data_IF_451073155439
#
_entry.id   IF_451073155439
#
_cell.length_a   1.000
_cell.length_b   1.000
_cell.length_c   1.000
_cell.angle_alpha   90.00
_cell.angle_beta   90.00
_cell.angle_gamma   90.00
#
_symmetry.space_group_name_H-M   'P 1'
#
loop_
_entity.id
_entity.type
_entity.pdbx_description
1 polymer ?
#
# COMPACT_ATOMS: atom_id res chain seq x y z
N UNK A 1 2.20 -7.98 -26.17
CA UNK A 1 2.61 -7.08 -25.03
C UNK A 1 1.32 -7.89 -24.00
N UNK A 2 1.74 -8.22 -22.86
CA UNK A 2 0.15 -8.83 -21.96
C UNK A 2 -0.58 -7.82 -21.12
N UNK A 3 -1.88 -8.66 -21.13
CA UNK A 3 -2.80 -8.02 -20.54
C UNK A 3 -3.31 -7.20 -19.93
N UNK A 4 -3.21 -5.96 -19.61
CA UNK A 4 -3.76 -5.31 -18.55
C UNK A 4 -4.87 -4.76 -17.99
N UNK A 5 -4.81 -4.17 -17.06
CA UNK A 5 -6.22 -4.12 -16.13
C UNK A 5 -7.12 -3.10 -17.13
N UNK A 6 -6.24 -1.99 -17.81
CA UNK A 6 -6.72 -1.11 -18.93
C UNK A 6 -7.45 -2.09 -19.78
N UNK A 7 -6.88 -2.72 -20.37
CA UNK A 7 -8.01 -3.36 -21.62
C UNK A 7 -9.10 -4.33 -21.07
N UNK A 8 -9.12 -4.35 -19.48
CA UNK A 8 -10.20 -5.31 -19.11
C UNK A 8 -11.20 -4.26 -19.07
N UNK A 9 -10.93 -2.97 -18.31
CA UNK A 9 -11.84 -1.86 -18.46
C UNK A 9 -11.93 -1.24 -19.83
N UNK A 10 -11.50 -1.31 -20.74
CA UNK A 10 -11.64 -0.73 -22.16
C UNK A 10 -12.40 -1.75 -22.55
N UNK A 11 -12.53 -2.73 -22.44
CA UNK A 11 -13.73 -3.85 -22.96
C UNK A 11 -14.41 -3.97 -22.41
N UNK A 12 -14.74 -3.98 -20.97
CA UNK A 12 -16.18 -4.19 -20.31
C UNK A 12 -16.42 -3.29 -19.13
N UNK A 13 -15.89 -2.28 -19.18
CA UNK A 13 -16.87 -1.36 -18.22
C UNK A 13 -18.25 -0.79 -18.33
N UNK A 14 -18.37 -0.21 -19.96
CA UNK A 14 -19.45 0.43 -20.57
C UNK A 14 -20.98 -0.87 -20.03
N UNK A 15 -20.60 -2.19 -20.47
CA UNK A 15 -21.05 -3.31 -19.80
C UNK A 15 -21.83 -3.70 -18.44
N UNK A 16 -21.04 -3.11 -17.95
CA UNK A 16 -20.80 -3.65 -16.44
C UNK A 16 -21.34 -2.07 -15.63
N UNK A 17 -21.28 -0.88 -16.39
CA UNK A 17 -21.97 -0.07 -15.64
C UNK A 17 -23.45 -0.11 -15.54
N UNK A 18 -24.02 -0.99 -17.03
CA UNK A 18 -25.50 -0.72 -17.25
C UNK A 18 -26.17 -1.47 -16.45
N UNK A 19 -25.41 -3.00 -15.47
CA UNK A 19 -25.94 -3.61 -14.33
C UNK A 19 -25.72 -3.35 -13.16
N UNK A 20 -24.89 -2.48 -12.83
CA UNK A 20 -23.70 -2.02 -11.75
C UNK A 20 -23.75 -0.58 -11.66
N UNK A 21 -24.54 -0.01 -10.78
CA UNK A 21 -24.51 1.25 -10.52
C UNK A 21 -23.14 1.81 -9.74
N UNK A 22 -21.88 2.69 -10.27
CA UNK A 22 -21.14 3.12 -9.48
C UNK A 22 -21.47 4.36 -8.45
N UNK A 23 -20.56 4.42 -7.29
CA UNK A 23 -20.31 5.74 -6.75
C UNK A 23 -19.16 6.36 -7.29
N UNK A 24 -19.23 8.05 -7.17
CA UNK A 24 -18.40 9.01 -8.21
C UNK A 24 -17.09 8.87 -8.06
N UNK A 25 -16.57 8.16 -6.97
CA UNK A 25 -14.52 7.66 -6.80
C UNK A 25 -14.23 6.30 -7.83
N UNK A 26 -15.38 5.51 -7.72
CA UNK A 26 -15.13 4.23 -8.24
C UNK A 26 -15.49 4.60 -9.90
N UNK A 27 -16.03 5.33 -10.40
CA UNK A 27 -16.08 5.44 -11.91
C UNK A 27 -15.23 6.66 -11.91
N UNK A 28 -14.63 7.90 -11.40
CA UNK A 28 -13.71 8.54 -11.58
C UNK A 28 -11.91 7.52 -12.01
N UNK A 29 -12.50 6.45 -10.89
CA UNK A 29 -10.57 5.52 -10.68
C UNK A 29 -11.08 4.92 -11.87
N UNK A 30 -12.21 4.29 -12.72
CA UNK A 30 -12.60 3.35 -13.84
C UNK A 30 -12.08 4.45 -14.69
N UNK A 31 -12.73 5.33 -15.53
CA UNK A 31 -12.24 6.33 -16.15
C UNK A 31 -10.49 6.89 -16.26
N UNK A 32 -10.41 7.35 -15.29
CA UNK A 32 -8.16 7.39 -15.16
C UNK A 32 -7.74 6.49 -15.42
N UNK A 33 -8.25 5.04 -15.07
CA UNK A 33 -7.33 3.49 -15.62
C UNK A 33 -7.52 3.53 -17.13
N UNK A 34 -8.80 3.56 -17.94
CA UNK A 34 -9.13 3.51 -19.30
C UNK A 34 -8.08 4.87 -20.04
N UNK A 35 -8.32 6.32 -19.31
CA UNK A 35 -7.72 7.01 -19.98
C UNK A 35 -5.88 6.92 -20.06
N UNK A 36 -5.66 6.51 -19.06
CA UNK A 36 -4.48 6.47 -18.43
C UNK A 36 -3.10 6.45 -19.91
N UNK A 37 -2.09 6.83 -19.52
CA UNK A 37 -1.13 7.49 -21.23
C UNK A 37 -1.86 6.98 -22.65
N UNK A 38 -3.44 7.84 -22.61
CA UNK A 38 -3.82 7.52 -23.98
C UNK A 38 -3.84 9.38 -24.25
N UNK A 39 -4.30 9.71 -25.76
CA UNK A 39 -4.55 10.72 -26.25
C UNK A 39 -5.61 11.55 -25.56
N UNK A 40 -6.55 11.01 -24.45
CA UNK A 40 -7.49 11.38 -23.90
C UNK A 40 -7.09 12.02 -22.88
N UNK A 41 -5.61 11.89 -22.15
CA UNK A 41 -5.27 13.01 -21.29
C UNK A 41 -3.95 14.18 -22.14
N UNK A 42 -4.01 14.09 -23.59
CA UNK A 42 -2.97 14.61 -24.07
C UNK A 42 -1.61 14.00 -23.74
N UNK A 43 -1.03 14.56 -25.11
CA UNK A 43 0.63 13.92 -25.24
C UNK A 43 1.41 15.48 -25.12
N UNK A 44 2.69 15.04 -25.12
CA UNK A 44 4.00 15.98 -25.46
C UNK A 44 4.92 15.19 -26.61
N UNK A 45 5.48 16.32 -26.72
CA UNK A 45 6.31 15.64 -27.94
C UNK A 45 8.34 16.12 -27.30
N UNK A 46 8.90 14.74 -27.24
CA UNK A 46 9.99 14.51 -26.65
C UNK A 46 10.69 14.94 -27.94
N UNK A 47 11.91 15.80 -28.04
CA UNK A 47 13.03 15.67 -29.51
C UNK A 47 14.36 15.63 -28.95
N UNK A 48 15.12 14.84 -29.66
CA UNK A 48 16.36 14.60 -29.41
C UNK A 48 17.19 15.49 -29.54
N UNK A 49 17.93 15.92 -29.02
CA UNK A 49 18.98 17.21 -29.11
C UNK A 49 20.24 16.60 -30.29
N UNK A 50 20.19 15.64 -30.40
CA UNK A 50 21.78 15.29 -31.05
C UNK A 50 20.91 14.51 -33.10
N UNK A 51 20.00 14.15 -32.86
CA UNK A 51 19.29 13.49 -34.37
C UNK A 51 17.86 13.95 -34.74
N UNK A 52 17.16 14.81 -33.84
CA UNK A 52 16.46 15.25 -33.92
C UNK A 52 14.87 14.23 -34.09
N UNK A 53 15.04 12.76 -33.43
CA UNK A 53 13.96 11.84 -33.22
C UNK A 53 12.83 12.58 -32.27
N UNK A 54 11.63 11.90 -33.02
CA UNK A 54 10.65 13.08 -32.32
C UNK A 54 10.11 11.65 -31.53
N UNK A 55 9.40 11.60 -30.50
CA UNK A 55 8.60 10.80 -29.69
C UNK A 55 7.39 10.94 -29.12
N UNK A 56 6.29 10.57 -29.57
CA UNK A 56 5.49 11.00 -28.94
C UNK A 56 4.96 10.36 -27.63
N UNK A 57 4.80 11.12 -26.35
CA UNK A 57 4.55 10.89 -24.97
C UNK A 57 3.22 11.23 -24.18
N UNK A 58 2.55 10.27 -24.45
CA UNK A 58 1.27 10.34 -23.32
C UNK A 58 1.16 10.46 -22.08
N UNK A 59 0.06 11.50 -21.95
CA UNK A 59 0.02 11.55 -19.98
C UNK A 59 -0.23 10.43 -19.23
N UNK A 60 -0.13 10.73 -18.16
CA UNK A 60 -0.36 9.82 -17.27
C UNK A 60 -1.34 10.59 -15.76
N UNK A 61 -2.51 9.40 -15.78
CA UNK A 61 -3.73 10.02 -14.91
C UNK A 61 -3.54 9.86 -13.13
N UNK A 62 -2.17 9.92 -13.07
CA UNK A 62 -2.04 9.96 -11.61
C UNK A 62 -2.82 9.51 -10.44
N UNK A 63 -3.62 8.65 -11.14
CA UNK A 63 -4.80 7.77 -10.34
C UNK A 63 -4.41 7.10 -9.42
N UNK A 64 -4.19 7.23 -8.17
CA UNK A 64 -3.53 6.22 -6.78
C UNK A 64 -4.21 4.50 -6.94
N UNK A 65 -5.38 4.75 -7.61
CA UNK A 65 -5.42 3.20 -7.88
C UNK A 65 -5.22 2.82 -9.70
N UNK A 66 -4.56 3.16 -10.47
CA UNK A 66 -3.99 3.24 -11.32
C UNK A 66 -2.41 2.19 -11.53
N UNK A 67 -2.52 0.90 -11.93
CA UNK A 67 -1.55 -0.10 -11.87
C UNK A 67 -0.21 0.68 -12.30
N UNK A 68 -0.46 1.62 -13.34
CA UNK A 68 0.33 2.04 -14.61
C UNK A 68 1.47 2.98 -13.47
N UNK A 69 0.39 3.93 -13.00
CA UNK A 69 1.39 5.26 -12.05
C UNK A 69 1.11 4.57 -10.95
N UNK A 70 1.02 3.92 -10.05
CA UNK A 70 1.58 3.17 -8.93
C UNK A 70 3.06 2.91 -8.98
N UNK A 71 3.90 2.65 -10.39
CA UNK A 71 5.10 1.73 -10.04
C UNK A 71 6.04 2.88 -9.76
N UNK A 72 5.88 4.22 -10.43
CA UNK A 72 6.95 5.28 -9.95
C UNK A 72 6.46 6.09 -9.12
N UNK A 73 5.46 6.03 -8.35
CA UNK A 73 4.79 6.25 -6.82
C UNK A 73 5.23 5.62 -5.84
N UNK A 74 5.25 4.31 -6.23
CA UNK A 74 5.95 3.33 -5.12
C UNK A 74 7.48 3.35 -5.21
N UNK A 75 8.04 3.74 -6.17
CA UNK A 75 9.18 4.39 -6.08
C UNK A 75 10.23 5.41 -4.88
N UNK A 76 9.36 6.41 -5.42
CA UNK A 76 10.14 7.86 -5.04
C UNK A 76 8.46 7.32 -3.64
N UNK A 77 8.08 6.90 -2.99
CA UNK A 77 7.44 6.16 -1.46
C UNK A 77 8.85 5.97 -0.88
N UNK A 78 9.26 4.84 -1.55
CA UNK A 78 10.25 3.88 -0.97
C UNK A 78 11.44 4.91 -0.25
N UNK A 79 12.12 5.17 -1.71
CA UNK A 79 13.10 6.40 -1.31
C UNK A 79 12.80 7.38 -0.45
N UNK A 80 11.97 7.90 0.00
CA UNK A 80 11.72 8.77 1.02
C UNK A 80 11.65 8.10 2.50
N UNK A 81 10.95 6.75 2.42
CA UNK A 81 10.82 5.82 3.60
C UNK A 81 12.61 5.32 3.96
N UNK A 82 13.64 5.29 2.96
CA UNK A 82 14.96 5.37 3.54
C UNK A 82 15.56 6.04 4.26
N UNK A 83 14.71 7.47 4.36
CA UNK A 83 14.81 8.31 5.09
C UNK A 83 14.91 8.03 6.73
N UNK A 84 13.28 7.29 6.86
CA UNK A 84 13.15 7.14 8.35
C UNK A 84 13.79 5.75 9.10
N UNK A 85 14.41 5.11 8.04
CA UNK A 85 15.05 3.82 8.69
C UNK A 85 16.03 3.66 9.54
N UNK A 86 16.47 3.15 10.74
CA UNK A 86 17.68 3.09 11.81
C UNK A 86 17.83 1.29 11.15
N UNK A 87 19.51 1.52 11.98
CA UNK A 87 20.27 -0.16 11.52
C UNK A 87 19.72 -1.12 12.23
N UNK A 88 18.75 -0.97 12.95
CA UNK A 88 17.65 -2.00 13.75
C UNK A 88 16.90 -2.61 13.07
N UNK A 89 16.72 -4.48 13.91
CA UNK A 89 15.76 -5.56 13.43
C UNK A 89 14.50 -4.69 13.46
N UNK A 90 13.53 -5.00 12.16
CA UNK A 90 12.14 -4.70 12.61
C UNK A 90 10.85 -5.64 12.92
N UNK A 91 9.92 -5.37 12.98
CA UNK A 91 9.18 -6.27 12.96
C UNK A 91 7.55 -6.14 11.65
N UNK A 92 7.31 -7.13 11.51
CA UNK A 92 6.38 -7.00 10.77
C UNK A 92 4.85 -7.52 11.64
N UNK A 93 4.36 -6.82 11.78
CA UNK A 93 2.52 -6.97 12.47
C UNK A 93 1.27 -6.94 11.94
N UNK A 94 0.55 -7.90 11.52
CA UNK A 94 -0.63 -7.90 10.74
C UNK A 94 -2.16 -7.73 11.30
N UNK A 95 -2.76 -7.35 11.76
CA UNK A 95 -3.92 -7.37 12.11
C UNK A 95 -5.43 -7.77 11.30
N UNK A 96 -6.10 -8.72 11.41
CA UNK A 96 -7.28 -8.39 10.36
C UNK A 96 -8.05 -8.47 11.02
N UNK A 97 -9.72 -8.26 10.76
CA UNK A 97 -10.77 -8.09 11.37
C UNK A 97 -11.82 -9.50 10.82
N UNK A 98 -12.90 -9.83 11.58
CA UNK A 98 -13.38 -10.57 10.64
C UNK A 98 -14.19 -10.91 9.88
N UNK A 99 -14.63 -11.83 8.50
CA UNK A 99 -15.12 -11.45 7.32
C UNK A 99 -16.84 -10.84 7.75
N UNK A 100 -17.37 -11.27 8.96
CA UNK A 100 -18.68 -10.72 9.06
C UNK A 100 -18.95 -9.42 9.26
N UNK A 101 -18.03 -8.74 9.29
CA UNK A 101 -17.37 -7.20 9.82
C UNK A 101 -17.60 -6.90 8.05
N UNK A 102 -17.58 -7.69 6.97
CA UNK A 102 -17.17 -6.87 5.89
C UNK A 102 -18.79 -5.99 4.98
N UNK A 103 -19.64 -6.46 5.31
CA UNK A 103 -20.75 -5.50 4.92
C UNK A 103 -20.75 -4.35 6.15
N UNK A 104 -20.35 -4.21 6.97
CA UNK A 104 -20.51 -2.99 7.66
C UNK A 104 -19.30 -1.96 6.99
N UNK A 105 -17.99 -2.59 6.65
CA UNK A 105 -16.76 -1.92 6.50
C UNK A 105 -17.11 -0.93 4.93
N UNK A 106 -17.69 -2.12 4.18
CA UNK A 106 -18.68 -1.69 2.89
C UNK A 106 -19.61 -0.58 2.40
N UNK A 107 -19.99 -0.35 3.55
CA UNK A 107 -20.91 0.45 3.71
C UNK A 107 -20.48 2.11 4.72
N UNK A 108 -19.57 1.86 5.66
CA UNK A 108 -18.57 2.94 6.41
C UNK A 108 -17.62 2.82 6.13
N UNK A 109 -16.69 2.96 4.91
CA UNK A 109 -15.24 2.38 4.88
C UNK A 109 -14.60 3.73 5.81
N UNK A 110 -14.93 4.55 5.21
CA UNK A 110 -13.50 5.83 5.98
C UNK A 110 -13.98 5.80 7.38
N UNK A 111 -14.70 5.42 7.95
CA UNK A 111 -14.98 5.37 9.40
C UNK A 111 -14.37 4.37 10.13
N UNK A 112 -14.54 3.41 9.24
CA UNK A 112 -13.92 1.99 9.79
C UNK A 112 -12.75 1.46 9.23
N UNK A 113 -12.34 2.29 8.31
CA UNK A 113 -10.79 2.20 8.51
C UNK A 113 -9.95 3.37 8.92
N UNK A 114 -10.57 4.42 9.45
CA UNK A 114 -9.64 4.97 11.01
C UNK A 114 -10.02 3.86 12.19
N UNK A 115 -10.84 3.72 12.59
CA UNK A 115 -11.34 2.79 13.37
C UNK A 115 -10.01 1.61 13.42
N UNK A 116 -10.06 0.96 12.65
CA UNK A 116 -9.35 0.11 12.36
C UNK A 116 -7.70 0.54 12.42
N UNK A 117 -7.10 1.50 11.85
CA UNK A 117 -6.04 2.07 11.93
C UNK A 117 -5.89 2.60 13.38
N UNK A 118 -6.74 3.58 14.59
CA UNK A 118 -6.75 3.26 15.68
C UNK A 118 -6.32 2.53 17.02
N UNK A 119 -7.24 1.24 16.13
CA UNK A 119 -7.34 0.08 17.21
C UNK A 119 -5.92 -0.84 17.00
N UNK A 120 -5.58 -0.67 15.88
CA UNK A 120 -4.33 -1.82 15.67
C UNK A 120 -2.97 -0.83 16.66
N UNK A 121 -3.08 0.30 15.47
CA UNK A 121 -1.68 1.28 16.21
C UNK A 121 -1.92 1.20 18.40
N UNK A 122 -3.10 1.95 18.47
CA UNK A 122 -3.22 1.79 20.25
C UNK A 122 -3.09 0.63 20.46
N UNK A 123 -3.47 -0.32 20.29
CA UNK A 123 -3.16 -1.83 21.18
C UNK A 123 -1.20 -2.26 20.90
N UNK A 124 -0.65 -1.78 19.77
CA UNK A 124 0.86 -1.85 20.11
C UNK A 124 1.54 -0.71 20.95
N UNK A 125 0.86 -0.12 20.77
CA UNK A 125 2.19 1.28 21.39
C UNK A 125 1.28 1.08 23.43
N UNK A 126 0.05 0.56 23.26
CA UNK A 126 -0.38 0.35 24.52
C UNK A 126 0.94 -1.16 25.13
N UNK A 127 0.83 -1.59 24.59
CA UNK A 127 2.10 -3.09 24.98
C UNK A 127 3.18 -2.43 25.13
N UNK A 128 3.85 -1.74 24.14
CA UNK A 128 5.12 -1.47 23.90
C UNK A 128 5.03 -0.34 25.64
N UNK A 129 4.48 0.09 25.91
CA UNK A 129 4.52 1.06 26.97
C UNK A 129 4.73 0.34 28.05
N UNK A 130 4.25 -0.86 28.33
CA UNK A 130 4.05 -2.12 29.14
C UNK A 130 6.02 -2.63 29.59
N UNK A 131 6.59 -2.28 30.70
CA UNK A 131 7.96 -2.84 31.08
C UNK A 131 8.22 -4.81 30.79
N UNK A 132 7.44 -4.86 30.55
CA UNK A 132 6.78 -6.44 30.44
C UNK A 132 7.20 -7.02 29.34
N UNK A 133 7.34 -6.30 28.14
CA UNK A 133 7.63 -6.59 26.26
C UNK A 133 8.29 -5.32 25.90
N UNK A 134 8.20 -4.16 26.23
CA UNK A 134 9.31 -3.08 25.58
C UNK A 134 9.73 -1.87 26.35
N UNK A 135 8.89 -1.52 27.23
CA UNK A 135 9.13 -0.02 28.61
C UNK A 135 9.50 1.24 27.44
N UNK A 136 8.97 1.10 25.97
CA UNK A 136 9.04 2.29 25.45
C UNK A 136 8.27 2.11 24.20
N UNK A 137 8.18 3.32 23.19
CA UNK A 137 7.69 3.76 22.57
C UNK A 137 8.20 3.36 21.53
N UNK A 138 7.76 2.46 20.01
CA UNK A 138 8.30 2.04 19.00
C UNK A 138 7.97 3.25 17.77
N UNK A 139 8.40 2.88 17.08
CA UNK A 139 8.44 3.93 15.51
C UNK A 139 7.29 2.62 14.81
N UNK A 140 6.23 3.31 14.05
CA UNK A 140 5.24 2.10 13.45
C UNK A 140 5.12 2.69 12.31
N UNK A 141 5.37 1.83 10.64
CA UNK A 141 4.83 2.46 9.67
C UNK A 141 3.45 0.89 9.25
N UNK A 142 2.08 1.97 9.52
CA UNK A 142 1.16 0.90 9.10
C UNK A 142 0.43 1.52 7.74
N UNK A 143 0.14 0.50 7.03
CA UNK A 143 -0.41 0.40 5.49
C UNK A 143 -1.94 -0.33 5.72
N UNK A 144 -2.88 0.36 5.24
CA UNK A 144 -4.39 -0.50 5.06
C UNK A 144 -4.07 -1.17 3.97
N UNK A 145 -4.27 -2.68 3.80
CA UNK A 145 -4.71 -3.17 2.91
C UNK A 145 -6.48 -3.83 2.72
N UNK A 146 -6.93 -3.83 1.51
CA UNK A 146 -8.41 -4.20 1.55
C UNK A 146 -8.71 -5.60 0.66
N UNK A 147 -7.54 -6.47 0.33
CA UNK A 147 -7.68 -6.82 -0.74
C UNK A 147 -7.26 -8.30 -0.03
N UNK A 148 -7.58 -9.28 -0.36
CA UNK A 148 -7.22 -10.99 -0.82
C UNK A 148 -6.21 -11.42 -1.81
N UNK A 149 -5.32 -12.67 -2.00
CA UNK A 149 -4.68 -12.40 -3.22
C UNK A 149 -5.88 -12.77 -4.39
N UNK A 150 -6.64 -13.07 -4.09
CA UNK A 150 -7.85 -13.60 -5.22
C UNK A 150 -8.97 -12.48 -5.42
N UNK A 151 -8.37 -11.43 -4.81
CA UNK A 151 -9.00 -9.94 -4.96
C UNK A 151 -10.77 -9.77 -4.25
N UNK A 152 -10.50 -10.76 -3.26
CA UNK A 152 -12.07 -10.57 -2.24
C UNK A 152 -11.53 -9.53 -1.29
N UNK A 153 -12.98 -8.90 -1.09
CA UNK A 153 -12.49 -7.96 0.27
C UNK A 153 -11.91 -8.25 1.67
N UNK A 154 -11.30 -7.79 2.22
CA UNK A 154 -10.32 -8.34 3.01
C UNK A 154 -9.96 -7.31 3.92
N UNK A 155 -10.46 -6.26 4.75
CA UNK A 155 -9.50 -5.40 5.34
C UNK A 155 -8.39 -5.61 6.48
N UNK A 156 -7.31 -5.03 6.40
CA UNK A 156 -6.67 -5.16 7.03
C UNK A 156 -5.32 -4.56 6.94
N UNK A 157 -4.28 -4.56 8.40
CA UNK A 157 -3.16 -3.53 8.33
C UNK A 157 -1.74 -4.23 8.81
N UNK A 158 -1.44 -3.45 7.76
CA UNK A 158 0.15 -4.25 7.46
C UNK A 158 1.35 -3.37 8.37
N UNK A 159 1.41 -3.39 9.63
CA UNK A 159 2.78 -2.60 9.89
C UNK A 159 3.84 -3.17 10.21
N UNK A 160 4.81 -2.25 10.22
CA UNK A 160 6.67 -2.41 10.10
C UNK A 160 6.74 -1.25 11.54
N UNK A 161 7.38 -2.37 12.26
CA UNK A 161 7.17 -1.45 13.80
C UNK A 161 8.85 -1.69 14.41
N UNK A 162 9.80 -1.00 14.58
CA UNK A 162 11.28 -0.92 14.86
C UNK A 162 11.07 -1.94 16.39
N UNK A 163 12.56 -2.94 15.73
CA UNK A 163 12.74 -3.68 16.99
C UNK A 163 13.51 -3.31 18.34
N UNK A 164 12.89 -2.03 18.79
CA UNK A 164 13.23 -1.17 19.94
C UNK A 164 12.40 0.08 20.04
N UNK A 165 12.47 0.94 20.97
CA UNK A 165 12.42 2.05 20.98
C UNK A 165 12.40 3.20 21.95
N UNK A 166 12.39 4.37 22.10
CA UNK A 166 12.61 5.63 22.89
C UNK A 166 12.01 5.21 24.37
N UNK A 167 12.71 5.45 25.09
CA UNK A 167 12.01 5.65 26.75
C UNK A 167 11.74 7.03 27.25
N UNK A 168 10.93 6.81 28.47
CA UNK A 168 10.38 8.63 28.61
C UNK A 168 11.77 9.39 29.07
N UNK A 169 12.56 8.57 29.50
CA UNK A 169 14.16 9.25 30.04
C UNK A 169 15.12 9.33 28.62
N UNK A 170 14.59 9.18 27.53
CA UNK A 170 15.52 9.62 26.37
C UNK A 170 16.32 8.27 26.07
N UNK A 171 16.18 7.57 26.21
CA UNK A 171 17.27 5.94 26.29
C UNK A 171 16.82 5.39 25.19
N UNK A 172 17.55 4.53 24.27
CA UNK A 172 16.92 3.57 23.48
C UNK A 172 16.71 2.01 23.83
N UNK A 173 16.17 1.45 24.23
CA UNK A 173 15.77 -0.15 24.71
C UNK A 173 15.35 -1.24 23.34
N UNK A 174 16.11 -2.41 23.22
CA UNK A 174 16.19 -3.11 22.16
C UNK A 174 14.72 -4.02 22.56
N UNK A 175 13.91 -4.72 21.36
CA UNK A 175 13.28 -5.84 21.83
C UNK A 175 14.07 -6.83 22.41
N UNK A 176 13.34 -7.75 22.78
CA UNK A 176 13.99 -9.09 22.57
C UNK A 176 14.44 -9.79 21.51
N UNK A 177 15.59 -10.52 21.80
CA UNK A 177 15.86 -11.36 20.13
C UNK A 177 14.70 -12.26 19.62
N UNK A 178 14.49 -12.02 18.35
CA UNK A 178 13.25 -12.90 17.91
C UNK A 178 11.81 -12.72 18.36
N UNK A 179 11.83 -12.08 19.47
CA UNK A 179 10.19 -11.62 20.29
C UNK A 179 9.80 -10.46 20.21
N UNK A 180 9.08 -9.95 19.80
CA UNK A 180 8.26 -8.64 20.17
C UNK A 180 7.28 -8.48 20.99
N UNK A 181 6.28 -9.23 20.57
CA UNK A 181 4.80 -8.78 21.61
C UNK A 181 4.03 -10.39 21.06
N UNK A 182 3.57 -10.78 22.39
CA UNK A 182 2.44 -12.08 22.85
C UNK A 182 1.40 -11.90 21.25
N UNK A 183 1.11 -13.07 20.33
CA UNK A 183 0.51 -12.33 19.02
C UNK A 183 -1.05 -12.68 19.91
N UNK A 184 -1.45 -13.77 21.09
CA UNK A 184 -2.54 -14.09 21.38
C UNK A 184 -3.09 -13.02 22.29
N UNK A 185 -2.22 -12.02 23.18
CA UNK A 185 -2.45 -10.76 23.50
C UNK A 185 -2.70 -9.70 22.40
N UNK A 186 -1.87 -9.48 21.74
CA UNK A 186 -1.90 -8.87 20.27
C UNK A 186 -3.37 -8.71 20.07
N UNK A 187 -3.94 -9.98 19.56
CA UNK A 187 -5.12 -10.16 19.29
C UNK A 187 -6.31 -10.17 20.30
N UNK A 188 -6.27 -10.52 21.54
CA UNK A 188 -7.80 -10.41 22.26
C UNK A 188 -7.50 -8.72 22.61
N UNK A 189 -6.34 -8.04 22.95
CA UNK A 189 -6.43 -6.91 22.91
C UNK A 189 -6.87 -5.86 21.79
N UNK A 190 -6.52 -6.33 20.53
CA UNK A 190 -7.08 -5.74 19.24
C UNK A 190 -8.22 -5.76 18.83
N UNK A 191 -9.28 -6.81 19.56
CA UNK A 191 -10.35 -7.41 19.13
C UNK A 191 -11.45 -6.24 20.24
N UNK A 192 -10.79 -6.91 21.41
CA UNK A 192 -11.29 -5.99 22.36
C UNK A 192 -11.50 -4.33 22.25
N UNK A 193 -10.36 -3.69 21.78
CA UNK A 193 -10.27 -2.60 21.64
C UNK A 193 -11.30 -1.63 20.53
N UNK A 194 -11.16 -2.78 19.11
CA UNK A 194 -11.47 -2.55 17.77
C UNK A 194 -13.16 -2.48 18.09
N UNK A 195 -13.87 -3.86 18.96
CA UNK A 195 -15.01 -3.39 19.09
C UNK A 195 -15.90 -2.11 19.72
N UNK A 196 -15.13 -2.21 20.98
CA UNK A 196 -15.54 -1.11 21.68
C UNK A 196 -15.66 0.12 21.08
N UNK A 197 -14.25 0.56 20.07
CA UNK A 197 -14.78 1.76 19.33
C UNK A 197 -15.54 1.50 18.37
N UNK A 198 -15.86 0.73 17.78
CA UNK A 198 -17.07 0.02 16.93
C UNK A 198 -18.37 0.61 17.23
N UNK A 199 -18.91 0.37 18.85
CA UNK A 199 -20.11 0.24 19.40
C UNK A 199 -20.00 1.57 20.00
N UNK A 200 -19.21 2.30 20.16
CA UNK A 200 -19.54 4.30 20.34
C UNK A 200 -19.51 4.21 19.38
N UNK A 201 -18.98 4.27 18.25
CA UNK A 201 -18.94 4.82 16.61
C UNK A 201 -20.53 4.61 16.06
N UNK A 202 -21.21 3.32 16.32
CA UNK A 202 -22.14 2.56 15.34
C UNK A 202 -23.09 2.17 16.77
N UNK A 203 -23.43 2.74 17.54
CA UNK A 203 -24.32 2.32 18.62
C UNK A 203 -25.50 1.54 18.18
N UNK A 204 -26.04 1.69 16.89
CA UNK A 204 -27.25 0.90 16.71
C UNK A 204 -26.38 -0.64 15.45
N UNK A 205 -25.27 -0.86 15.22
CA UNK A 205 -24.21 -2.11 15.53
C UNK A 205 -25.26 -2.98 16.01
N UNK A 206 -25.90 -4.20 15.47
CA UNK A 206 -26.19 -5.73 15.78
C UNK A 206 -25.41 -5.95 16.97
N UNK A 207 -26.33 -6.23 18.37
CA UNK A 207 -25.18 -6.43 19.51
C UNK A 207 -24.92 -8.14 18.74
N UNK A 208 -25.90 -8.86 17.98
CA UNK A 208 -25.68 -10.46 17.87
C UNK A 208 -24.37 -10.58 17.08
N UNK A 209 -24.28 -9.52 15.80
CA UNK A 209 -22.92 -9.57 15.53
C UNK A 209 -21.20 -9.40 16.27
N UNK A 210 -21.51 -8.46 16.82
CA UNK A 210 -20.44 -7.70 18.12
C UNK A 210 -20.08 -9.05 19.03
N UNK A 211 -21.46 -9.72 19.16
CA UNK A 211 -20.81 -10.69 20.28
C UNK A 211 -20.49 -12.08 19.33
N UNK A 212 -21.03 -12.10 18.34
CA UNK A 212 -20.36 -13.09 17.39
C UNK A 212 -19.08 -12.97 17.08
N UNK A 213 -18.54 -11.67 16.60
CA UNK A 213 -17.04 -11.23 16.37
C UNK A 213 -16.38 -11.45 17.85
N UNK A 214 -16.54 -11.11 19.15
CA UNK A 214 -16.41 -11.25 20.64
C UNK A 214 -15.77 -12.26 20.47
N UNK A 215 -16.37 -13.48 20.24
CA UNK A 215 -16.14 -14.45 20.90
C UNK A 215 -15.30 -15.71 19.60
N UNK A 216 -15.21 -15.11 18.56
CA UNK A 216 -14.27 -15.77 17.51
C UNK A 216 -12.55 -15.17 17.70
N UNK A 217 -11.94 -15.85 17.02
CA UNK A 217 -10.71 -15.12 17.45
C UNK A 217 -9.99 -14.70 15.97
N UNK A 218 -9.72 -13.66 16.19
CA UNK A 218 -9.22 -12.65 15.61
C UNK A 218 -7.88 -13.22 14.97
N UNK A 219 -7.65 -13.00 13.52
CA UNK A 219 -6.15 -13.37 12.86
C UNK A 219 -5.07 -12.20 13.07
N UNK A 220 -4.05 -12.25 14.11
CA UNK A 220 -3.17 -11.33 14.21
C UNK A 220 -1.63 -12.02 13.91
N UNK A 221 -0.75 -11.54 13.30
CA UNK A 221 0.23 -12.20 12.87
C UNK A 221 2.03 -11.12 13.64
N UNK A 222 2.57 -12.13 14.49
CA UNK A 222 3.37 -11.25 14.53
C UNK A 222 5.30 -12.40 14.04
N UNK A 223 5.31 -11.71 12.52
CA UNK A 223 6.63 -12.47 12.15
C UNK A 223 7.42 -11.88 12.92
N UNK A 224 8.76 -12.67 12.97
CA UNK A 224 9.92 -12.57 13.00
C UNK A 224 10.84 -11.42 12.27
N UNK A 225 12.02 -10.79 12.83
CA UNK A 225 12.31 -9.45 12.68
C UNK A 225 13.23 -9.55 11.35
N UNK A 226 12.88 -8.84 10.56
CA UNK A 226 13.69 -8.54 9.43
C UNK A 226 14.84 -8.18 9.49
N UNK A 227 16.00 -8.57 9.05
CA UNK A 227 17.59 -8.91 9.68
C UNK A 227 18.31 -7.53 9.76
N UNK A 228 17.60 -6.61 8.52
CA UNK A 228 18.25 -5.27 7.88
C UNK A 228 17.23 -4.60 7.55
N UNK A 229 17.40 -3.71 7.54
CA UNK A 229 16.88 -1.94 6.28
C UNK A 229 16.21 -2.03 5.38
N UNK A 230 17.47 -3.17 4.32
CA UNK A 230 16.77 -3.27 2.86
C UNK A 230 15.81 -4.08 2.97
N UNK A 231 15.42 -5.53 3.45
CA UNK A 231 14.77 -6.31 3.58
C UNK A 231 13.14 -5.49 3.92
N UNK A 232 13.04 -4.88 4.88
CA UNK A 232 12.30 -3.90 5.26
C UNK A 232 11.23 -3.08 4.50
N UNK A 233 12.83 -2.06 3.24
CA UNK A 233 11.85 -1.50 2.19
C UNK A 233 11.72 -2.71 1.13
N UNK A 234 12.79 -3.49 0.59
CA UNK A 234 11.72 -4.43 -0.23
C UNK A 234 10.28 -4.89 0.16
N UNK A 235 9.85 -5.20 1.13
CA UNK A 235 9.07 -5.86 1.90
C UNK A 235 7.71 -4.51 1.89
N UNK A 236 8.17 -3.36 2.15
CA UNK A 236 7.49 -2.08 2.28
C UNK A 236 6.86 -1.86 0.67
N UNK A 237 7.74 -1.77 -0.22
CA UNK A 237 7.92 -1.69 -1.68
C UNK A 237 6.94 -2.72 -2.04
N UNK A 238 6.71 -3.83 -1.71
CA UNK A 238 5.37 -4.68 -2.47
C UNK A 238 4.61 -4.47 -1.96
N UNK A 239 3.99 -3.69 -0.74
CA UNK A 239 2.63 -3.62 -0.15
C UNK A 239 2.04 -1.95 -0.51
N UNK A 240 2.59 -1.38 -0.07
CA UNK A 240 2.42 0.61 -0.14
C UNK A 240 1.45 1.12 -1.59
N UNK A 241 1.78 0.33 -2.65
CA UNK A 241 1.49 1.49 -3.66
C UNK A 241 0.84 -0.03 -4.37
N UNK A 242 0.84 -0.70 -4.26
CA UNK A 242 -0.05 -1.80 -4.75
C UNK A 242 -1.90 -1.74 -4.61
N UNK A 243 -2.27 -1.37 -5.65
CA UNK A 243 -3.84 -1.80 -5.79
C UNK A 243 -4.21 -3.02 -6.30
N UNK A 244 -5.13 -3.76 -5.56
CA UNK A 244 -5.57 -5.29 -5.53
C UNK A 244 -4.87 -6.21 -6.09
N UNK A 245 -4.53 -5.81 -7.15
CA UNK A 245 -3.73 -6.49 -8.25
C UNK A 245 -2.54 -5.55 -9.21
N UNK A 246 -1.69 -6.31 -9.98
CA UNK A 246 -0.78 -5.59 -10.68
C UNK A 246 -1.11 -6.12 -12.10
N UNK A 247 -0.60 -5.44 -13.08
CA UNK A 247 -0.34 -6.29 -14.20
C UNK A 247 0.20 -7.40 -14.28
N UNK A 248 1.25 -7.72 -14.10
CA UNK A 248 2.29 -8.46 -14.08
C UNK A 248 1.36 -9.79 -13.47
N UNK A 249 0.44 -10.07 -13.35
CA UNK A 249 -0.03 -11.48 -12.25
C UNK A 249 -1.51 -11.54 -13.83
N UNK A 250 -1.71 -10.58 -14.46
CA UNK A 250 -2.42 -11.06 -15.11
C UNK A 250 -1.82 -11.92 -16.68
N UNK A 251 -2.62 -12.81 -17.09
CA UNK A 251 -2.18 -13.70 -18.02
C UNK A 251 -3.05 -13.80 -19.12
N UNK A 252 -4.25 -13.56 -19.44
CA UNK A 252 -5.21 -13.48 -20.43
C UNK A 252 -6.76 -12.68 -20.16
N UNK A 253 -6.97 -12.67 -21.25
CA UNK A 253 -8.39 -11.88 -21.48
C UNK A 253 -8.92 -12.40 -22.72
N UNK A 254 -10.30 -13.38 -22.44
CA UNK A 254 -10.02 -14.28 -23.46
C UNK A 254 -11.88 -14.83 -23.45
N UNK A 255 -13.04 -14.53 -24.33
CA UNK A 255 -14.29 -15.05 -24.19
C UNK A 255 -14.61 -14.15 -22.84
N UNK A 256 -14.47 -12.82 -22.52
CA UNK A 256 -14.98 -12.53 -21.39
C UNK A 256 -14.71 -12.83 -20.10
N UNK A 257 -13.46 -13.73 -20.16
CA UNK A 257 -12.62 -14.13 -18.97
C UNK A 257 -11.80 -13.66 -18.65
N UNK A 258 -10.97 -13.33 -17.16
CA UNK A 258 -9.95 -13.22 -17.25
C UNK A 258 -9.06 -13.90 -16.57
N UNK A 259 -8.18 -14.07 -16.45
CA UNK A 259 -7.06 -15.56 -16.01
C UNK A 259 -6.34 -14.80 -15.37
N UNK A 260 -5.82 -15.00 -14.04
CA UNK A 260 -4.86 -14.35 -13.37
C UNK A 260 -3.77 -15.57 -12.48
N UNK A 261 -2.61 -14.89 -11.80
CA UNK A 261 -2.46 -15.89 -10.69
C UNK A 261 -2.12 -15.06 -9.34
N UNK A 262 -2.70 -15.82 -8.29
CA UNK A 262 -3.05 -15.63 -7.23
C UNK A 262 -2.13 -16.81 -6.16
N UNK A 263 -1.43 -16.52 -5.00
CA UNK A 263 -1.18 -17.26 -4.30
C UNK A 263 -2.05 -17.90 -3.21
N UNK A 264 -1.80 -19.10 -2.99
CA UNK A 264 -3.00 -19.31 -2.02
C UNK A 264 -2.19 -19.91 -0.68
N UNK A 265 -2.11 -19.02 0.85
CA UNK A 265 -2.08 -18.89 1.30
C UNK A 265 -1.67 -20.07 2.77
N UNK A 266 -3.04 -20.61 2.50
CA UNK A 266 -4.06 -21.24 3.10
C UNK A 266 -3.34 -23.25 2.61
N UNK A 267 -2.88 -23.17 1.33
CA UNK A 267 -2.56 -24.49 0.60
C UNK A 267 -1.00 -24.40 0.17
N UNK A 268 -0.38 -24.54 1.53
CA UNK A 268 1.80 -24.42 1.42
C UNK A 268 1.86 -23.19 0.37
N UNK A 269 1.01 -22.37 0.35
CA UNK A 269 1.71 -21.07 -0.53
C UNK A 269 2.16 -21.52 -1.87
N UNK A 270 1.37 -22.29 -2.34
CA UNK A 270 1.06 -22.11 -3.73
C UNK A 270 0.88 -21.37 -4.95
N UNK A 271 1.05 -21.40 -5.94
CA UNK A 271 0.45 -20.38 -6.85
C UNK A 271 -0.07 -21.19 -8.23
N UNK A 272 -1.06 -20.66 -7.86
CA UNK A 272 -2.72 -21.09 -8.79
C UNK A 272 -3.23 -19.91 -9.95
N UNK A 273 -3.71 -20.47 -10.26
CA UNK A 273 -4.50 -19.73 -11.62
C UNK A 273 -6.12 -19.52 -10.89
N UNK A 274 -6.57 -18.59 -11.14
CA UNK A 274 -7.87 -18.14 -11.04
C UNK A 274 -8.42 -17.24 -12.49
N UNK A 275 -9.59 -17.60 -12.72
CA UNK A 275 -10.43 -17.34 -14.04
C UNK A 275 -11.65 -17.01 -13.76
N UNK A 276 -11.91 -15.84 -13.87
CA UNK A 276 -13.52 -14.85 -13.42
C UNK A 276 -13.83 -14.30 -14.48
N UNK A 277 -15.14 -14.18 -14.55
CA UNK A 277 -16.19 -13.39 -15.56
C UNK A 277 -15.13 -11.79 -15.45
N UNK A 278 -15.62 -10.70 -16.88
CA UNK A 278 -14.59 -9.60 -16.89
C UNK A 278 -15.62 -8.68 -15.84
N UNK A 279 -16.84 -9.18 -15.58
CA UNK A 279 -17.61 -8.58 -14.55
C UNK A 279 -17.22 -8.76 -13.30
N UNK A 280 -17.26 -9.54 -13.17
CA UNK A 280 -16.98 -10.19 -11.17
C UNK A 280 -15.00 -9.66 -11.36
N UNK A 281 -14.20 -9.86 -12.33
CA UNK A 281 -13.10 -8.77 -12.39
C UNK A 281 -13.05 -7.73 -12.00
N UNK A 282 -13.67 -6.57 -12.67
CA UNK A 282 -14.17 -5.45 -12.11
C UNK A 282 -15.03 -4.97 -11.06
N UNK A 283 -15.98 -5.95 -10.84
CA UNK A 283 -16.20 -6.00 -9.20
C UNK A 283 -15.66 -5.83 -8.17
N UNK A 284 -14.94 -7.19 -8.35
CA UNK A 284 -13.53 -7.36 -7.31
C UNK A 284 -12.68 -6.22 -7.19
N UNK A 285 -12.80 -5.75 -8.37
CA UNK A 285 -11.46 -4.11 -8.42
C UNK A 285 -11.78 -3.41 -7.28
N UNK A 286 -12.82 -2.76 -8.35
CA UNK A 286 -13.68 -1.61 -7.53
C UNK A 286 -14.14 -1.21 -5.96
N UNK A 287 -14.14 -2.91 -5.44
CA UNK A 287 -14.05 -2.73 -3.77
C UNK A 287 -13.11 -2.40 -3.31
N UNK A 288 -11.79 -2.19 -3.46
CA UNK A 288 -10.63 -1.74 -3.22
C UNK A 288 -10.70 0.54 -3.54
N UNK A 289 -11.34 0.63 -4.37
CA UNK A 289 -11.18 1.81 -4.54
C UNK A 289 -11.47 2.65 -3.15
N UNK A 290 -10.62 2.84 -2.56
CA UNK A 290 -10.48 3.87 -1.38
C UNK A 290 -10.87 5.28 -1.41
N UNK A 291 -11.93 5.62 -0.29
CA UNK A 291 -12.31 6.98 -0.39
C UNK A 291 -11.56 8.24 -0.62
N UNK A 292 -12.00 9.51 -1.55
CA UNK A 292 -11.28 10.61 -1.62
C UNK A 292 -10.55 10.90 -0.16
N UNK A 293 -9.47 11.06 -0.66
CA UNK A 293 -8.81 12.07 0.66
C UNK A 293 -7.93 10.67 1.86
N UNK A 294 -9.00 9.72 1.25
CA UNK A 294 -8.00 8.68 2.50
C UNK A 294 -6.45 8.03 2.63
N UNK A 295 -6.16 8.25 3.64
CA UNK A 295 -4.73 8.39 3.94
C UNK A 295 -4.09 6.89 4.10
N UNK A 296 -4.15 5.96 3.09
CA UNK A 296 -3.78 4.77 3.53
C UNK A 296 -2.26 3.95 4.27
N UNK A 297 -1.77 4.73 4.03
CA UNK A 297 -0.76 4.52 5.07
C UNK A 297 -0.14 6.06 6.73
N UNK A 298 0.17 5.46 7.31
CA UNK A 298 -0.17 6.05 8.49
C UNK A 298 0.97 5.72 8.93
N UNK A 299 1.70 7.06 10.25
CA UNK A 299 2.74 6.63 10.69
C UNK A 299 2.36 6.87 12.61
N UNK A 300 3.18 6.13 13.03
CA UNK A 300 2.55 6.40 14.52
C UNK A 300 4.00 6.20 15.58
N UNK A 301 3.82 6.74 17.11
CA UNK A 301 5.22 6.67 17.50
C UNK A 301 6.32 7.16 17.90
N UNK A 302 7.57 7.13 17.35
CA UNK A 302 8.75 7.82 16.96
C UNK A 302 8.34 8.29 15.49
N UNK A 303 7.91 7.58 14.76
CA UNK A 303 7.45 8.33 13.62
C UNK A 303 6.04 9.25 13.31
N UNK A 304 5.64 9.43 14.17
CA UNK A 304 4.59 10.45 14.18
C UNK A 304 5.17 11.41 13.94
N UNK A 305 4.24 12.73 12.89
CA UNK A 305 5.01 13.55 12.03
C UNK A 305 5.17 14.95 13.18
N UNK A 306 5.07 14.98 14.29
CA UNK A 306 5.07 15.65 15.09
C UNK A 306 6.40 15.29 15.56
N UNK A 307 7.46 16.47 15.45
CA UNK A 307 9.12 15.95 16.12
C UNK A 307 9.93 14.93 15.83
N UNK A 308 9.88 14.15 14.20
CA UNK A 308 9.40 12.93 13.91
C UNK A 308 11.23 13.37 13.43
N UNK A 309 11.55 14.58 13.34
CA UNK A 309 13.19 14.68 12.63
C UNK A 309 14.22 14.84 13.85
N UNK A 310 13.13 15.76 14.96
CA UNK A 310 14.44 15.46 16.20
C UNK A 310 14.55 14.19 16.43
N UNK A 311 13.44 13.11 16.84
CA UNK A 311 13.48 11.60 17.69
C UNK A 311 13.86 11.03 16.96
N UNK A 312 14.37 10.99 15.13
CA UNK A 312 14.79 10.24 14.26
C UNK A 312 16.45 10.50 14.31
N UNK A 313 17.00 11.75 14.45
CA UNK A 313 18.29 11.75 14.69
C UNK A 313 18.62 11.60 16.33
N UNK A 314 18.19 11.94 17.64
CA UNK A 314 18.43 10.88 18.62
C UNK A 314 18.20 9.33 18.17
N UNK A 315 17.47 8.50 17.99
CA UNK A 315 17.65 7.28 17.55
C UNK A 315 18.84 6.57 16.93
N UNK A 316 18.69 7.34 15.76
CA UNK A 316 20.17 7.43 15.57
C UNK A 316 21.47 7.21 15.87
N UNK A 317 21.60 8.31 16.87
CA UNK A 317 22.77 8.42 17.70
C UNK A 317 22.92 7.41 18.78
N UNK A 318 21.99 6.65 19.51
CA UNK A 318 21.50 6.09 20.22
C UNK A 318 21.67 4.44 19.59
N UNK A 319 21.11 4.26 18.47
CA UNK A 319 21.27 3.11 17.86
C UNK A 319 22.58 2.63 16.82
N UNK A 320 23.63 3.80 16.49
CA UNK A 320 24.32 4.06 15.71
C UNK A 320 24.53 3.82 14.53
N UNK A 321 22.92 3.97 14.11
CA UNK A 321 22.51 3.84 12.73
C UNK A 321 23.27 5.02 11.66
N UNK A 322 23.92 4.79 10.48
CA UNK A 322 24.02 5.65 9.27
C UNK A 322 23.11 6.67 9.21
N UNK A 323 24.00 7.96 8.89
CA UNK A 323 23.11 9.28 8.37
C UNK A 323 21.96 8.48 7.35
N UNK A 324 20.76 9.32 6.62
CA UNK A 324 20.23 8.84 5.45
C UNK A 324 20.97 8.91 4.70
N UNK A 325 20.56 7.84 3.71
CA UNK A 325 20.96 8.05 2.07
C UNK A 325 20.34 9.53 1.50
N UNK A 326 20.84 10.50 0.36
CA UNK A 326 20.46 11.29 -0.35
C UNK A 326 18.95 10.49 -1.04
N UNK A 327 18.32 11.26 -1.22
CA UNK A 327 16.85 11.12 -1.84
C UNK A 327 17.24 11.33 -3.82
N UNK A 328 17.17 10.23 -4.27
CA UNK A 328 17.22 9.76 -5.56
C UNK A 328 16.70 11.24 -6.48
N UNK A 329 17.10 12.02 -7.10
CA UNK A 329 16.20 12.29 -8.73
C UNK A 329 15.38 11.37 -9.38
N UNK A 330 14.47 11.58 -9.58
CA UNK A 330 13.41 10.79 -10.60
C UNK A 330 13.93 10.03 -11.20
N UNK A 331 14.69 10.75 -12.51
CA UNK A 331 16.05 9.74 -13.55
C UNK A 331 16.35 8.90 -13.07
N UNK A 332 17.60 9.21 -12.30
CA UNK A 332 18.29 7.96 -11.30
C UNK A 332 17.52 6.76 -10.66
N UNK A 333 16.49 7.46 -10.07
CA UNK A 333 15.10 6.53 -9.56
C UNK A 333 14.45 5.27 -10.98
N UNK A 334 13.97 6.22 -12.16
CA UNK A 334 13.83 5.33 -13.33
C UNK A 334 14.94 4.37 -13.78
N UNK A 335 16.00 4.53 -14.11
CA UNK A 335 17.13 3.92 -14.12
C UNK A 335 17.81 2.85 -13.16
N UNK A 336 17.80 3.21 -12.08
CA UNK A 336 17.69 2.08 -11.40
C UNK A 336 16.49 0.85 -11.41
N UNK A 337 15.20 1.04 -12.01
CA UNK A 337 14.05 -0.07 -12.07
C UNK A 337 14.38 -0.07 -13.34
N UNK A 338 14.79 0.82 -14.11
CA UNK A 338 14.49 -0.23 -15.74
C UNK A 338 15.47 -0.47 -16.07
N UNK A 339 16.98 -1.04 -15.61
CA UNK A 339 18.09 -0.69 -15.82
C UNK A 339 18.71 0.10 -17.36
N UNK A 340 17.98 1.22 -17.47
CA UNK A 340 17.98 1.93 -18.80
C UNK A 340 18.07 3.71 -18.72
N UNK A 341 18.88 4.50 -19.03
CA UNK A 341 18.21 5.58 -18.93
C UNK A 341 17.12 6.15 -19.66
N UNK A 342 16.01 6.47 -19.64
CA UNK A 342 14.91 6.86 -20.25
C UNK A 342 14.86 8.53 -21.13
N UNK A 343 16.18 9.08 -21.05
CA UNK A 343 16.71 10.84 -21.69
C UNK A 343 17.26 10.54 -22.58
N UNK A 344 17.76 8.92 -23.09
CA UNK A 344 18.45 8.80 -23.80
C UNK A 344 18.29 8.72 -25.03
N UNK A 345 18.16 8.80 -26.57
CA UNK A 345 17.46 8.38 -27.08
C UNK A 345 17.67 7.44 -27.71
N UNK A 346 16.68 6.32 -28.58
CA UNK A 346 16.73 4.69 -28.70
C UNK A 346 17.38 5.19 -30.20
N UNK A 347 17.46 6.03 -31.00
CA UNK A 347 17.98 6.32 -32.10
C UNK A 347 19.38 6.20 -32.56
N UNK A 348 20.11 7.26 -31.63
CA UNK A 348 21.16 7.74 -32.10
C UNK A 348 22.19 7.13 -30.54
N UNK A 349 21.26 7.16 -29.53
CA UNK A 349 22.22 6.10 -28.44
C UNK A 349 23.17 7.37 -27.57
N UNK A 350 23.09 8.85 -28.14
CA UNK A 350 24.28 9.87 -28.09
C UNK A 350 23.33 11.04 -27.31
N UNK A 351 22.26 11.70 -28.02
CA UNK A 351 21.44 12.68 -27.38
C UNK A 351 20.82 12.20 -26.51
N UNK A 352 20.02 13.22 -26.05
CA UNK A 352 18.65 13.15 -24.71
C UNK A 352 17.73 13.69 -25.52
N UNK A 353 16.37 13.39 -24.39
CA UNK A 353 15.35 13.92 -25.31
C UNK A 353 15.01 15.41 -24.51
N UNK A 354 14.61 16.13 -25.32
CA UNK A 354 14.42 17.78 -24.42
C UNK A 354 13.15 17.85 -24.39
N UNK A 355 12.19 18.26 -23.79
CA UNK A 355 10.96 18.74 -23.73
C UNK A 355 10.81 19.88 -23.91
N UNK A 356 10.03 19.71 -25.11
CA UNK A 356 9.39 21.22 -25.96
C UNK A 356 8.53 21.90 -25.07
N UNK A 357 8.27 23.21 -24.34
CA UNK A 357 7.60 23.53 -23.61
C UNK A 357 5.72 23.66 -24.20
N UNK A 358 4.92 23.55 -23.98
CA UNK A 358 3.21 23.64 -24.82
C UNK A 358 3.78 24.96 -25.57
N UNK A 359 4.04 25.33 -26.72
CA UNK A 359 3.78 26.28 -28.00
C UNK A 359 2.35 26.69 -27.53
N UNK A 360 2.03 27.23 -26.62
CA UNK A 360 0.29 28.35 -26.17
C UNK A 360 0.57 29.46 -27.47
N UNK A 361 0.41 28.91 -28.35
CA UNK A 361 -0.29 29.63 -29.82
C UNK A 361 -1.21 30.40 -29.03
N UNK A 362 -1.79 31.99 -29.17
CA UNK A 362 -2.89 32.30 -28.73
C UNK A 362 -4.09 32.27 -29.53
#
# INVERSE_FOLDING_TARGET
MGVEIQDIFAAHMTSYMESHPLNFVQQKAAQSIMDCRTAALGAHIDTCDNCGYTKISYNSCRNRHCPKCQTTAKEKWIDKQRQNLLDIPYFHVVFTVPSELNPVFLSHQNALYALLFQAASETVLYLCADRKYLGATPGITAVLHTWGQNLQFHPHIHMIVTGGGLTRDGKWRNSKKHFFLPVRVLSAKFRGKFLALLKVQFPSSHPSLLDHCYRQKWVVYCKPPFDNAGKVISYLGRYTHRVAISNDRLLSLQDGKVTFRWRDYAHKNQMKLMTLDAGEFIRRFLLHVLPTGFRKIRHYGLLASRDKGKRLTLCRKLTNSAPPAPILPVTALLERIFGKDFNLCPCCKAGYFAREPPSWDD
#
